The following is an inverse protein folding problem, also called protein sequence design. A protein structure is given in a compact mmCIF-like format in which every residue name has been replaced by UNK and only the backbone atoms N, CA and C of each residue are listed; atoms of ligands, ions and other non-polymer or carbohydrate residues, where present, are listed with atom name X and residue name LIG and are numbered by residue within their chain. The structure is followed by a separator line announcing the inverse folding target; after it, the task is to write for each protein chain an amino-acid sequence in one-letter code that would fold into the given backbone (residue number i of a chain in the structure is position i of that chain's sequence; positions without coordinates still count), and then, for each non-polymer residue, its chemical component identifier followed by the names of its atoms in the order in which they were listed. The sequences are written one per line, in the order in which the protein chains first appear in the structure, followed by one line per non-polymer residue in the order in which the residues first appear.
data_IF_591373617644
#
_entry.id   IF_591373617644
#
_cell.length_a   1.000
_cell.length_b   1.000
_cell.length_c   1.000
_cell.angle_alpha   90.00
_cell.angle_beta   90.00
_cell.angle_gamma   90.00
#
_symmetry.space_group_name_H-M   'P 1'
#
loop_
_entity.id
_entity.type
_entity.pdbx_description
1 polymer ?
#
# COMPACT_ATOMS: atom_id res chain seq x y z
N UNK A 1 0.88 -1.36 11.41
CA UNK A 1 1.44 -2.34 10.07
C UNK A 1 2.38 -1.21 9.60
N UNK A 2 3.98 -1.31 10.60
CA UNK A 2 4.90 -0.85 10.03
C UNK A 2 5.96 -1.38 8.78
N UNK A 3 6.86 -0.42 7.78
CA UNK A 3 7.78 -1.21 6.82
C UNK A 3 8.63 -0.37 7.55
N UNK A 4 9.76 -0.75 8.22
CA UNK A 4 11.41 -0.49 8.58
C UNK A 4 11.89 0.20 7.41
N UNK A 5 12.68 1.15 7.09
CA UNK A 5 13.21 2.18 6.02
C UNK A 5 14.16 0.87 5.37
N UNK A 6 14.66 0.15 6.30
CA UNK A 6 15.26 -1.32 4.84
C UNK A 6 14.79 -2.07 4.81
N UNK A 7 13.19 -2.03 5.02
CA UNK A 7 12.50 -2.95 4.06
C UNK A 7 11.50 -2.61 3.70
N UNK A 8 11.39 -1.43 3.29
CA UNK A 8 10.50 -0.42 2.36
C UNK A 8 11.22 -1.01 1.13
N UNK A 9 12.23 -0.47 0.50
CA UNK A 9 12.67 -1.46 -0.74
C UNK A 9 12.62 -2.34 -0.91
N UNK A 10 12.67 -3.51 -0.12
CA UNK A 10 12.13 -5.04 -0.44
C UNK A 10 10.86 -5.17 -1.23
N UNK A 11 10.13 -4.76 0.25
CA UNK A 11 8.87 -4.81 -0.11
C UNK A 11 8.15 -3.85 -1.62
N UNK A 12 8.63 -2.39 -1.88
CA UNK A 12 8.33 -2.00 -3.41
C UNK A 12 9.10 -3.29 -4.48
N UNK A 13 10.35 -3.73 -4.07
CA UNK A 13 10.96 -4.64 -5.38
C UNK A 13 9.91 -5.62 -5.26
N UNK A 14 9.49 -6.23 -4.05
CA UNK A 14 8.40 -7.28 -3.68
C UNK A 14 7.62 -7.36 -4.66
N UNK A 15 6.72 -6.52 -4.47
CA UNK A 15 5.44 -5.84 -5.22
C UNK A 15 5.43 -5.54 -6.55
N UNK A 16 6.32 -4.79 -7.29
CA UNK A 16 6.80 -4.68 -8.57
C UNK A 16 7.24 -5.77 -9.08
N UNK A 17 7.61 -6.75 -8.33
CA UNK A 17 7.81 -8.03 -9.37
C UNK A 17 6.12 -8.95 -9.35
N UNK A 18 5.30 -8.70 -8.69
CA UNK A 18 3.95 -8.86 -9.45
C UNK A 18 3.82 -8.71 -10.84
N UNK A 19 3.45 -9.80 -11.51
CA UNK A 19 2.57 -9.65 -12.97
C UNK A 19 1.79 -8.62 -13.08
N UNK A 20 1.01 -8.07 -12.02
CA UNK A 20 -0.23 -7.38 -12.21
C UNK A 20 0.20 -5.87 -11.82
N UNK A 21 1.57 -5.12 -11.32
CA UNK A 21 2.12 -4.02 -10.69
C UNK A 21 2.74 -3.36 -12.10
N UNK A 22 2.38 -2.45 -12.57
CA UNK A 22 3.10 -1.98 -13.35
C UNK A 22 3.93 -0.18 -12.64
N UNK A 23 3.52 0.07 -11.63
CA UNK A 23 4.45 0.79 -10.78
C UNK A 23 3.88 1.06 -9.17
N UNK A 24 4.63 1.35 -8.29
CA UNK A 24 4.15 1.59 -6.50
C UNK A 24 4.59 2.57 -5.92
N UNK A 25 4.05 3.36 -5.21
CA UNK A 25 4.89 4.05 -3.92
C UNK A 25 4.54 3.18 -2.80
N UNK A 26 5.12 2.73 -1.57
CA UNK A 26 5.08 2.41 -0.39
C UNK A 26 5.15 3.88 0.30
N UNK A 27 4.33 4.38 1.08
CA UNK A 27 4.05 5.16 2.00
C UNK A 27 4.02 4.50 3.43
N UNK A 28 5.21 4.50 4.41
CA UNK A 28 4.95 3.71 6.00
C UNK A 28 5.40 4.80 6.78
N UNK A 29 4.25 5.40 7.70
CA UNK A 29 4.92 5.81 8.84
C UNK A 29 4.45 4.99 9.70
N UNK A 30 4.63 5.80 11.18
CA UNK A 30 4.97 5.17 12.32
C UNK A 30 3.10 4.44 12.80
N UNK A 31 2.15 4.71 12.07
CA UNK A 31 0.70 4.31 12.76
C UNK A 31 0.20 3.66 11.30
N UNK A 32 0.71 4.38 10.30
CA UNK A 32 0.17 4.23 9.22
C UNK A 32 0.82 3.49 7.73
N UNK A 33 0.65 2.22 6.73
CA UNK A 33 0.92 2.17 6.33
C UNK A 33 -0.02 2.23 4.61
N UNK A 34 0.39 2.65 3.41
CA UNK A 34 -0.23 2.94 2.85
C UNK A 34 0.38 2.63 1.28
N UNK A 35 -0.46 1.63 0.21
CA UNK A 35 0.55 1.02 -0.78
C UNK A 35 -0.35 1.50 -2.14
N UNK A 36 0.25 2.63 -3.04
CA UNK A 36 -0.47 3.14 -4.10
C UNK A 36 0.09 2.78 -5.29
N UNK A 37 -0.57 1.81 -6.16
CA UNK A 37 -0.41 0.90 -6.82
C UNK A 37 -0.95 1.50 -8.63
N UNK A 38 0.09 1.33 -9.45
CA UNK A 38 -0.56 1.38 -10.68
C UNK A 38 -1.02 -0.20 -11.27
N UNK A 39 -2.10 -0.72 -11.31
CA UNK A 39 -2.28 -2.09 -11.93
C UNK A 39 -2.91 -2.23 -12.42
N UNK A 40 -3.02 -3.08 -13.89
CA UNK A 40 -3.81 -3.83 -14.80
C UNK A 40 -4.99 -4.19 -14.19
N UNK A 41 -6.41 -3.87 -14.52
CA UNK A 41 -7.19 -3.66 -13.60
C UNK A 41 -8.09 -5.42 -14.10
N UNK A 42 -8.08 -6.60 -13.33
CA UNK A 42 -8.16 -7.81 -13.22
C UNK A 42 -8.77 -8.15 -12.28
N UNK A 43 -9.59 -9.62 -12.67
CA UNK A 43 -10.38 -10.30 -11.63
C UNK A 43 -9.51 -10.61 -10.42
N UNK A 44 -9.77 -10.37 -9.41
CA UNK A 44 -8.86 -10.87 -8.20
C UNK A 44 -8.07 -10.16 -7.62
N UNK A 45 -7.79 -8.76 -7.86
CA UNK A 45 -6.58 -7.87 -7.80
C UNK A 45 -6.44 -7.86 -6.58
N UNK A 46 -7.42 -7.51 -5.42
CA UNK A 46 -7.36 -6.82 -4.35
C UNK A 46 -7.45 -8.42 -3.45
N UNK A 47 -7.57 -9.93 -3.94
CA UNK A 47 -7.12 -10.80 -3.01
C UNK A 47 -5.66 -10.88 -3.33
N UNK A 48 -5.31 -11.09 -4.70
CA UNK A 48 -3.61 -11.01 -4.94
C UNK A 48 -3.12 -10.27 -3.96
N UNK A 49 -3.13 -8.79 -4.19
CA UNK A 49 -2.84 -8.03 -2.79
C UNK A 49 -2.88 -8.47 -1.16
N UNK A 50 -4.17 -9.27 -1.15
CA UNK A 50 -4.15 -9.15 0.36
C UNK A 50 -3.50 -10.74 0.71
N UNK A 51 -3.26 -11.40 -0.15
CA UNK A 51 -2.32 -12.86 -0.06
C UNK A 51 -0.61 -12.05 0.06
N UNK A 52 -0.08 -11.35 -0.77
CA UNK A 52 0.88 -10.63 -0.45
C UNK A 52 1.42 -10.02 0.42
N UNK A 53 0.34 -9.26 1.04
CA UNK A 53 0.70 -8.82 2.46
C UNK A 53 0.37 -9.55 3.38
N UNK A 54 -0.35 -10.97 3.20
CA UNK A 54 -0.21 -11.62 4.43
C UNK A 54 1.17 -12.78 4.02
N UNK A 55 1.39 -12.64 3.19
CA UNK A 55 2.56 -13.56 2.78
C UNK A 55 4.11 -12.78 3.04
N UNK A 56 3.86 -11.21 2.75
CA UNK A 56 5.00 -10.76 3.65
C UNK A 56 4.81 -10.71 4.70
N UNK A 57 4.44 -9.75 5.27
CA UNK A 57 4.11 -9.82 6.84
C UNK A 57 4.20 -11.23 8.16
N UNK A 58 3.64 -12.24 7.30
CA UNK A 58 3.44 -13.49 8.03
C UNK A 58 1.83 -13.01 9.32
N UNK A 59 0.54 -12.34 8.13
CA UNK A 59 -0.24 -12.25 9.11
C UNK A 59 -1.13 -13.28 8.34
N UNK A 60 -2.47 -13.20 9.09
CA UNK A 60 -3.90 -13.81 8.72
C UNK A 60 -4.53 -13.10 8.10
N UNK A 61 -4.93 -13.59 6.90
CA UNK A 61 -5.94 -12.58 5.59
C UNK A 61 -6.91 -12.27 6.34
N UNK A 62 -7.55 -12.92 7.72
CA UNK A 62 -9.15 -12.33 8.09
C UNK A 62 -8.48 -10.91 9.14
N UNK A 63 -7.10 -10.90 9.55
CA UNK A 63 -7.01 -9.64 10.05
C UNK A 63 -6.74 -8.58 9.43
N UNK A 64 -6.26 -8.85 8.27
CA UNK A 64 -5.30 -7.72 7.11
C UNK A 64 -6.49 -7.32 6.40
N UNK A 65 -7.90 -8.11 5.73
CA UNK A 65 -8.99 -7.98 5.57
C UNK A 65 -9.87 -6.73 6.29
N UNK A 66 -10.04 -6.66 7.58
CA UNK A 66 -10.81 -5.62 8.40
C UNK A 66 -10.23 -4.62 8.26
N UNK A 67 -8.61 -4.53 7.81
CA UNK A 67 -7.71 -3.06 8.35
C UNK A 67 -7.10 -3.04 6.45
N UNK A 68 -7.46 -3.02 5.81
CA UNK A 68 -7.38 -2.71 4.49
C UNK A 68 -8.35 -1.79 3.94
N UNK A 69 -8.47 -0.01 3.47
CA UNK A 69 -8.81 0.58 2.68
C UNK A 69 -8.72 0.29 1.14
N UNK A 70 -9.55 0.73 0.45
CA UNK A 70 -9.35 0.50 -0.70
C UNK A 70 -9.67 1.84 -1.91
N UNK A 71 -8.98 2.38 -2.43
CA UNK A 71 -9.27 3.61 -2.98
C UNK A 71 -8.70 3.53 -4.61
N UNK A 72 -9.67 4.24 -5.46
CA UNK A 72 -9.68 3.85 -7.02
C UNK A 72 -9.64 5.17 -7.43
N UNK A 73 -9.00 5.29 -8.34
CA UNK A 73 -8.86 6.41 -9.37
C UNK A 73 -8.29 7.49 -9.05
N UNK A 74 -8.66 8.92 -9.28
CA UNK A 74 -8.64 10.03 -8.58
C UNK A 74 -8.53 10.57 -7.21
N UNK A 75 -9.21 9.49 -6.58
CA UNK A 75 -9.18 9.65 -5.01
C UNK A 75 -7.46 8.93 -4.61
N UNK A 76 -6.87 8.22 -5.42
CA UNK A 76 -5.95 7.60 -4.37
C UNK A 76 -4.91 8.76 -5.20
N UNK A 77 -4.67 9.29 -6.46
CA UNK A 77 -4.02 10.22 -7.23
C UNK A 77 -4.15 11.51 -6.12
N UNK A 78 -5.30 11.77 -5.59
CA UNK A 78 -5.31 13.15 -5.05
C UNK A 78 -5.10 12.71 -3.66
N UNK A 79 -5.19 11.25 -2.93
CA UNK A 79 -4.76 11.35 -1.49
C UNK A 79 -3.04 11.61 -1.62
N UNK A 80 -2.61 10.77 -2.66
CA UNK A 80 -1.27 11.01 -2.36
C UNK A 80 0.01 12.47 -2.90
N UNK A 81 -1.10 12.96 -4.17
CA UNK A 81 -0.16 14.41 -4.05
C UNK A 81 -1.04 15.06 -2.58
N UNK A 82 -1.79 14.87 -1.85
CA UNK A 82 -1.82 15.50 -0.71
C UNK A 82 -0.86 15.00 0.71
N UNK A 83 -0.74 13.95 0.63
CA UNK A 83 0.57 13.42 1.66
C UNK A 83 1.44 13.74 0.59
N UNK A 84 1.94 13.87 -0.36
CA UNK A 84 3.46 13.90 -0.83
C UNK A 84 3.76 15.61 -0.47
N UNK A 85 2.38 16.10 -0.63
CA UNK A 85 2.71 17.71 -0.37
C UNK A 85 3.09 18.54 0.49
N UNK A 86 2.68 17.31 1.82
CA UNK A 86 2.60 18.09 3.34
C UNK A 86 1.23 18.51 3.80
N UNK A 87 0.68 18.02 2.70
CA UNK A 87 -1.12 18.67 3.38
C UNK A 87 -2.02 17.97 4.23
N UNK A 88 -1.55 16.60 4.70
CA UNK A 88 -1.77 15.74 5.54
C UNK A 88 -0.85 15.43 6.41
N UNK A 89 -0.79 16.29 6.84
CA UNK A 89 0.38 16.50 8.26
C UNK A 89 -0.83 16.04 9.41
N UNK A 90 -1.29 14.93 10.06
CA UNK A 90 -1.52 15.06 11.27
C UNK A 90 -0.47 15.49 11.87
N UNK A 91 -0.26 16.73 12.01
CA UNK A 91 1.25 17.33 13.08
C UNK A 91 0.23 18.45 13.27
N UNK A 92 0.07 18.48 14.83
CA UNK A 92 0.04 19.48 15.76
C UNK A 92 -0.87 20.39 15.22
N UNK A 93 -1.84 20.73 16.16
CA UNK A 93 -2.15 21.92 17.02
C UNK A 93 -2.32 21.34 18.57
#
# INVERSE_FOLDING_TARGET
MTFSPESIDKALNSLLQQPLVQGGVVLSTCNRTELYLSVEQQDHLHEQLVAWLCDYHHLHPEDVRKSLYWHHGDEAVSHLMRVASGLDFFGTG
#
